data_IF_988671322103
#
_entry.id   IF_988671322103
#
_cell.length_a   1.000
_cell.length_b   1.000
_cell.length_c   1.000
_cell.angle_alpha   90.00
_cell.angle_beta   90.00
_cell.angle_gamma   90.00
#
_symmetry.space_group_name_H-M   'P 1'
#
loop_
_entity.id
_entity.type
_entity.pdbx_description
1 polymer ?
#
# COMPACT_ATOMS: atom_id res chain seq x y z
N UNK A 1 19.90 -11.35 5.91
CA UNK A 1 19.79 -10.40 7.32
C UNK A 1 18.67 -10.64 7.29
N UNK A 2 17.72 -9.79 6.91
CA UNK A 2 16.17 -8.98 7.24
C UNK A 2 15.04 -10.17 7.21
N UNK A 3 15.46 -11.20 6.73
CA UNK A 3 14.61 -12.59 6.87
C UNK A 3 14.55 -13.51 8.01
N UNK A 4 15.50 -13.17 8.67
CA UNK A 4 15.62 -14.53 10.23
C UNK A 4 14.93 -14.11 11.41
N UNK A 5 13.84 -15.10 11.53
CA UNK A 5 12.60 -15.49 12.13
C UNK A 5 13.02 -15.57 13.38
N UNK A 6 14.87 -15.54 13.65
CA UNK A 6 15.46 -15.43 15.11
C UNK A 6 14.77 -14.04 15.89
N UNK A 7 14.54 -12.72 15.05
CA UNK A 7 14.71 -11.79 15.11
C UNK A 7 13.00 -11.30 15.67
N UNK A 8 12.32 -12.41 15.41
CA UNK A 8 10.70 -12.20 16.39
C UNK A 8 10.72 -12.95 17.17
N UNK A 9 11.94 -13.83 17.45
CA UNK A 9 11.88 -15.20 19.22
C UNK A 9 11.71 -16.32 18.57
N UNK A 10 11.71 -16.56 17.29
CA UNK A 10 11.44 -17.86 16.88
C UNK A 10 12.80 -18.95 16.24
N UNK A 11 13.07 -19.71 17.26
CA UNK A 11 14.11 -20.88 17.17
C UNK A 11 13.87 -21.79 15.97
N UNK A 12 14.29 -22.04 14.92
CA UNK A 12 14.01 -22.62 13.48
C UNK A 12 15.55 -23.67 13.31
N UNK A 13 15.08 -24.71 13.74
CA UNK A 13 16.00 -26.15 13.83
C UNK A 13 15.51 -26.79 12.77
N UNK A 14 15.48 -27.21 11.30
CA UNK A 14 15.25 -27.77 9.96
C UNK A 14 13.92 -27.28 10.17
N UNK A 15 12.96 -28.09 9.96
CA UNK A 15 11.03 -28.00 10.05
C UNK A 15 10.89 -27.62 10.73
N UNK A 16 11.10 -27.90 12.44
CA UNK A 16 11.05 -27.40 13.65
C UNK A 16 10.88 -26.12 13.91
N UNK A 17 9.93 -25.49 14.48
CA UNK A 17 10.09 -24.05 14.49
C UNK A 17 9.31 -23.66 16.02
N UNK A 18 10.44 -23.71 16.87
CA UNK A 18 10.28 -23.20 18.25
C UNK A 18 9.59 -21.72 18.76
N UNK A 19 8.47 -21.56 18.92
CA UNK A 19 8.25 -19.99 19.80
C UNK A 19 8.96 -19.83 20.70
N UNK A 20 9.67 -18.60 20.85
CA UNK A 20 10.03 -18.42 21.87
C UNK A 20 11.56 -18.74 22.20
N UNK A 21 11.99 -19.67 21.67
CA UNK A 21 13.27 -20.14 21.72
C UNK A 21 14.49 -19.65 21.49
N UNK A 22 14.10 -18.15 21.22
CA UNK A 22 15.52 -17.15 21.37
C UNK A 22 14.88 -15.73 22.22
N UNK A 23 15.11 -14.66 22.43
CA UNK A 23 15.01 -13.68 23.18
C UNK A 23 14.60 -12.62 21.45
N UNK A 24 13.20 -12.17 21.89
CA UNK A 24 12.50 -11.35 20.57
C UNK A 24 13.76 -10.32 20.65
N UNK A 25 13.84 -9.72 19.51
CA UNK A 25 14.32 -8.21 19.45
C UNK A 25 13.41 -7.90 18.49
N UNK A 26 12.60 -7.87 17.67
CA UNK A 26 11.40 -6.89 17.13
C UNK A 26 10.11 -7.97 17.06
N UNK A 27 9.15 -6.69 17.14
CA UNK A 27 7.44 -7.52 17.00
C UNK A 27 7.63 -7.88 15.82
N UNK A 28 6.77 -9.03 16.27
CA UNK A 28 5.84 -9.85 14.96
C UNK A 28 5.55 -8.67 13.49
N UNK A 29 4.69 -8.09 14.06
CA UNK A 29 4.12 -6.99 13.10
C UNK A 29 5.19 -6.14 12.34
N UNK A 30 6.44 -5.54 13.31
CA UNK A 30 7.36 -4.78 12.38
C UNK A 30 8.17 -5.86 11.40
N UNK A 31 8.55 -7.39 11.78
CA UNK A 31 9.35 -8.13 11.13
C UNK A 31 8.01 -8.85 9.75
N UNK A 32 7.30 -8.89 10.35
CA UNK A 32 5.95 -9.34 8.88
C UNK A 32 5.80 -8.31 8.16
N UNK A 33 5.87 -6.50 8.35
CA UNK A 33 5.83 -5.50 7.75
C UNK A 33 7.18 -5.21 6.72
N UNK A 34 8.30 -5.67 7.09
CA UNK A 34 9.60 -5.66 6.80
C UNK A 34 9.55 -7.12 5.48
N UNK A 35 8.89 -8.32 5.95
CA UNK A 35 8.66 -9.36 4.98
C UNK A 35 8.42 -9.01 3.95
N UNK A 36 6.89 -8.22 3.76
CA UNK A 36 6.09 -7.90 2.72
C UNK A 36 6.84 -6.70 2.01
N UNK A 37 7.78 -5.93 2.34
CA UNK A 37 8.46 -4.96 1.74
C UNK A 37 9.72 -5.70 1.09
N UNK A 38 9.99 -6.87 1.31
CA UNK A 38 11.18 -7.58 0.72
C UNK A 38 10.90 -8.74 -0.90
N UNK A 39 9.51 -8.97 -0.16
CA UNK A 39 8.65 -9.50 -1.29
C UNK A 39 8.34 -8.70 -2.48
N UNK A 40 7.64 -6.93 -1.83
CA UNK A 40 7.95 -6.27 -3.31
C UNK A 40 9.07 -5.78 -3.74
N UNK A 41 10.23 -6.07 -2.81
CA UNK A 41 11.50 -5.73 -3.36
C UNK A 41 12.18 -6.76 -4.51
N UNK A 42 11.44 -8.15 -4.39
CA UNK A 42 12.19 -9.21 -5.09
C UNK A 42 11.80 -9.27 -6.53
N UNK A 43 10.64 -8.86 -6.78
CA UNK A 43 10.11 -8.39 -8.29
C UNK A 43 10.76 -7.43 -8.77
N UNK A 44 11.60 -6.21 -7.90
CA UNK A 44 12.62 -4.97 -8.91
C UNK A 44 13.88 -5.26 -8.64
N UNK A 45 14.74 -6.57 -7.97
CA UNK A 45 15.92 -6.41 -8.09
C UNK A 45 16.76 -5.68 -9.30
N UNK A 46 16.31 -5.65 -10.77
CA UNK A 46 16.79 -5.11 -11.38
C UNK A 46 17.06 -3.41 -11.21
N UNK A 47 16.39 -3.01 -10.29
CA UNK A 47 15.96 -1.29 -10.29
C UNK A 47 17.13 -0.91 -9.59
N UNK A 48 17.25 -1.55 -8.39
CA UNK A 48 18.37 -1.02 -7.52
C UNK A 48 19.77 -1.25 -8.69
N UNK A 49 19.76 -1.69 -9.01
CA UNK A 49 20.99 -1.85 -10.12
C UNK A 49 21.51 -0.82 -11.25
N UNK A 50 20.21 -0.41 -11.74
CA UNK A 50 20.02 0.44 -12.73
C UNK A 50 20.67 2.16 -12.16
N UNK A 51 21.38 2.50 -13.14
CA UNK A 51 22.10 4.21 -12.51
C UNK A 51 20.90 5.42 -13.18
N UNK A 52 19.56 4.36 -13.31
CA UNK A 52 18.82 5.75 -14.11
C UNK A 52 16.82 4.45 -13.37
N UNK A 53 16.06 5.08 -12.89
CA UNK A 53 15.19 5.36 -12.19
C UNK A 53 14.23 5.03 -13.49
N UNK A 54 13.68 3.97 -13.28
CA UNK A 54 12.01 3.54 -14.53
C UNK A 54 10.95 3.06 -13.15
N UNK A 55 10.42 4.52 -12.68
CA UNK A 55 9.19 4.36 -12.09
C UNK A 55 7.95 3.98 -12.22
N UNK A 56 7.51 3.31 -13.23
CA UNK A 56 6.93 2.57 -14.02
C UNK A 56 6.95 0.83 -14.56
N UNK A 57 8.45 0.60 -14.00
CA UNK A 57 8.54 -0.59 -14.27
C UNK A 57 7.92 -1.75 -13.76
N UNK A 58 7.08 -1.53 -12.72
CA UNK A 58 6.49 -2.60 -11.89
C UNK A 58 4.73 -2.47 -12.44
N UNK A 59 4.44 -1.11 -13.40
CA UNK A 59 2.97 -0.96 -13.38
C UNK A 59 2.93 -0.85 -15.06
N UNK A 60 3.68 -0.36 -15.19
CA UNK A 60 3.45 -0.28 -16.81
C UNK A 60 3.44 -2.04 -17.67
N UNK A 61 2.20 -2.06 -18.22
CA UNK A 61 1.66 -3.70 -18.95
C UNK A 61 1.30 -3.12 -20.46
N UNK A 62 1.70 -4.15 -21.49
CA UNK A 62 1.41 -3.81 -22.69
C UNK A 62 -0.15 -4.12 -22.93
N UNK A 63 -0.61 -3.57 -23.37
CA UNK A 63 -2.29 -3.65 -23.54
C UNK A 63 -2.50 -4.72 -24.56
N UNK A 64 -1.47 -5.03 -25.35
CA UNK A 64 -1.93 -6.41 -26.67
C UNK A 64 -1.73 -7.54 -25.79
N UNK A 65 -0.38 -7.87 -25.35
CA UNK A 65 -0.19 -9.14 -25.07
C UNK A 65 0.06 -9.28 -23.23
N UNK A 66 -0.33 -8.27 -22.30
CA UNK A 66 -0.25 -8.31 -21.08
C UNK A 66 0.97 -8.11 -20.27
N UNK A 67 2.08 -8.56 -21.07
CA UNK A 67 3.37 -8.52 -20.35
C UNK A 67 3.86 -7.43 -20.05
N UNK A 68 4.39 -6.81 -18.99
CA UNK A 68 4.85 -5.73 -18.49
C UNK A 68 6.50 -5.41 -19.76
N UNK A 69 6.25 -3.85 -19.48
CA UNK A 69 7.14 -3.07 -20.28
C UNK A 69 8.52 -3.03 -19.49
N UNK A 70 9.46 -3.04 -19.61
CA UNK A 70 10.70 -2.94 -19.03
C UNK A 70 11.43 -1.74 -19.11
N UNK A 71 12.24 -0.96 -18.76
CA UNK A 71 13.48 -0.18 -18.61
C UNK A 71 14.17 -0.44 -19.64
N UNK A 72 14.70 0.22 -20.90
CA UNK A 72 16.07 -0.08 -21.84
C UNK A 72 16.64 0.80 -21.68
N UNK A 73 18.22 1.30 -22.18
CA UNK A 73 18.75 2.44 -22.57
C UNK A 73 19.82 2.15 -23.18
N UNK A 74 19.61 3.14 -24.32
CA UNK A 74 20.35 2.93 -26.06
C UNK A 74 21.90 3.95 -25.74
N UNK A 75 22.92 3.67 -26.27
CA UNK A 75 23.54 5.04 -25.89
C UNK A 75 23.96 5.11 -27.08
N UNK A 76 24.10 5.96 -28.01
CA UNK A 76 24.59 6.26 -29.28
C UNK A 76 25.89 6.75 -29.28
N UNK A 77 26.45 6.86 -30.45
CA UNK A 77 28.31 7.07 -30.71
C UNK A 77 28.68 8.57 -29.53
N UNK A 78 27.60 9.33 -29.94
CA UNK A 78 28.50 10.86 -29.62
C UNK A 78 28.09 10.42 -27.66
N UNK A 79 27.89 9.46 -26.72
CA UNK A 79 27.54 9.01 -25.45
C UNK A 79 26.61 9.54 -24.81
N UNK A 80 25.75 10.07 -25.75
CA UNK A 80 24.28 10.40 -25.33
C UNK A 80 23.17 9.67 -24.97
N UNK A 81 22.64 8.91 -23.62
CA UNK A 81 21.98 7.87 -23.50
C UNK A 81 20.40 8.70 -23.50
N UNK A 82 19.82 7.31 -23.81
CA UNK A 82 18.11 7.60 -24.44
C UNK A 82 17.53 6.40 -23.90
N UNK A 83 16.62 6.41 -22.80
CA UNK A 83 15.83 5.72 -21.69
C UNK A 83 14.47 5.48 -22.67
N UNK A 84 14.17 4.14 -22.53
CA UNK A 84 12.89 3.49 -23.04
C UNK A 84 12.17 2.38 -22.15
N UNK A 85 10.73 2.11 -22.91
CA UNK A 85 10.43 1.22 -22.43
C UNK A 85 9.75 0.08 -23.37
N UNK A 86 10.17 -0.71 -23.25
CA UNK A 86 10.03 -1.84 -24.45
C UNK A 86 9.41 -3.13 -23.06
N UNK A 87 8.07 -3.49 -24.46
CA UNK A 87 7.60 -4.76 -23.88
C UNK A 87 8.31 -6.04 -24.02
N UNK A 88 7.84 -6.85 -22.99
CA UNK A 88 9.16 -7.61 -22.88
C UNK A 88 8.37 -8.84 -24.12
N UNK A 89 7.72 -9.15 -23.84
CA UNK A 89 7.03 -10.26 -25.44
C UNK A 89 7.52 -9.71 -26.53
N UNK A 90 7.78 -8.69 -27.08
CA UNK A 90 8.38 -7.83 -27.78
C UNK A 90 9.95 -9.06 -27.91
N UNK A 91 10.89 -8.15 -26.70
CA UNK A 91 11.84 -8.45 -26.17
C UNK A 91 11.82 -10.01 -26.21
N UNK A 92 11.30 -11.26 -26.39
CA UNK A 92 11.20 -12.03 -25.94
C UNK A 92 11.16 -12.52 -26.98
N UNK A 93 10.37 -12.08 -28.39
CA UNK A 93 9.97 -12.75 -29.92
C UNK A 93 8.62 -13.66 -29.32
N UNK A 94 7.81 -13.19 -28.63
CA UNK A 94 6.98 -13.99 -28.44
C UNK A 94 5.12 -13.33 -29.12
N UNK A 95 5.68 -13.15 -30.28
CA UNK A 95 4.51 -12.54 -31.13
C UNK A 95 3.94 -11.21 -31.13
N UNK A 96 4.38 -10.14 -30.30
CA UNK A 96 3.81 -8.89 -30.06
C UNK A 96 5.23 -7.62 -30.56
N UNK A 97 4.18 -7.16 -31.12
CA UNK A 97 4.79 -5.88 -31.88
C UNK A 97 4.19 -4.36 -31.35
N UNK A 98 4.11 -4.81 -29.93
CA UNK A 98 4.36 -3.20 -28.84
C UNK A 98 5.26 -2.35 -29.48
N UNK A 99 5.82 -0.92 -30.11
CA UNK A 99 6.50 0.22 -30.28
C UNK A 99 7.08 0.05 -28.71
N UNK A 100 8.38 0.55 -28.76
CA UNK A 100 9.30 1.31 -27.80
C UNK A 100 8.47 2.55 -27.88
N UNK A 101 8.60 2.82 -26.34
CA UNK A 101 8.09 4.33 -25.80
C UNK A 101 9.34 4.98 -24.97
N UNK A 102 9.52 5.69 -25.21
CA UNK A 102 10.45 6.95 -24.80
C UNK A 102 10.20 7.01 -23.44
N UNK A 103 10.91 7.06 -22.38
CA UNK A 103 10.79 7.06 -20.68
C UNK A 103 10.37 8.63 -20.54
N UNK A 104 10.62 9.43 -20.91
CA UNK A 104 10.14 10.79 -20.31
C UNK A 104 8.94 10.75 -20.56
N UNK A 105 8.17 10.52 -21.96
CA UNK A 105 6.75 11.04 -22.88
C UNK A 105 5.65 9.90 -21.50
N UNK A 106 6.17 8.73 -21.51
CA UNK A 106 5.08 7.72 -20.98
C UNK A 106 5.00 8.46 -19.26
N UNK A 107 5.99 9.06 -18.65
CA UNK A 107 6.24 8.87 -17.22
C UNK A 107 5.70 9.90 -16.85
N UNK A 108 6.00 11.05 -17.74
CA UNK A 108 5.15 12.51 -17.96
C UNK A 108 3.84 12.45 -17.87
N UNK A 109 2.98 11.91 -19.00
CA UNK A 109 1.82 11.78 -18.82
C UNK A 109 0.75 10.88 -17.72
N UNK A 110 1.41 9.77 -16.98
CA UNK A 110 1.15 9.52 -16.41
C UNK A 110 1.06 9.98 -14.95
N UNK A 111 2.12 10.58 -14.57
CA UNK A 111 2.37 11.99 -13.44
C UNK A 111 1.31 13.17 -13.43
N UNK A 112 1.12 13.75 -14.99
CA UNK A 112 0.35 14.52 -15.00
C UNK A 112 -1.40 14.10 -14.62
N UNK A 113 -1.63 12.85 -15.57
CA UNK A 113 -2.71 12.18 -14.94
C UNK A 113 -3.17 11.98 -13.42
N UNK A 114 -2.32 11.48 -12.95
CA UNK A 114 -2.42 11.40 -11.27
C UNK A 114 -2.58 12.63 -10.97
N UNK A 115 -1.88 14.08 -11.39
CA UNK A 115 -1.97 14.87 -10.30
C UNK A 115 -3.26 15.55 -10.57
N UNK A 116 -3.55 15.80 -12.29
CA UNK A 116 -4.53 16.03 -12.19
C UNK A 116 -6.21 15.69 -11.80
N UNK A 117 -6.17 14.45 -11.95
CA UNK A 117 -7.42 13.36 -11.25
C UNK A 117 -7.38 13.48 -9.62
N UNK A 118 -6.25 13.21 -9.45
CA UNK A 118 -6.06 12.54 -7.77
C UNK A 118 -6.13 13.64 -6.58
N UNK A 119 -6.04 14.93 -7.25
CA UNK A 119 -5.91 15.53 -5.79
C UNK A 119 -7.19 17.10 -6.49
N UNK A 120 -8.23 16.47 -7.00
CA UNK A 120 -9.41 17.00 -7.40
C UNK A 120 -10.44 17.06 -5.86
N UNK A 121 -10.91 18.47 -5.36
CA UNK A 121 -11.54 18.17 -3.97
C UNK A 121 -12.30 17.42 -4.11
N UNK A 122 -13.23 16.78 -4.61
CA UNK A 122 -14.35 15.94 -4.31
C UNK A 122 -13.52 14.92 -4.04
N UNK A 123 -12.55 14.41 -5.08
CA UNK A 123 -11.55 12.91 -4.98
C UNK A 123 -10.96 12.81 -3.56
N UNK A 124 -10.45 14.04 -2.86
CA UNK A 124 -9.96 14.07 -1.98
C UNK A 124 -10.33 13.72 -0.63
N UNK A 125 -11.68 14.37 -0.37
CA UNK A 125 -12.93 13.96 0.30
C UNK A 125 -13.67 12.32 0.05
N UNK A 126 -13.46 12.16 -0.99
CA UNK A 126 -13.60 10.08 -1.35
C UNK A 126 -12.81 9.82 -1.02
N UNK A 127 -11.76 9.78 -1.30
CA UNK A 127 -10.67 8.37 -0.62
C UNK A 127 -10.37 9.22 0.97
N UNK A 128 -10.75 10.35 1.46
CA UNK A 128 -11.03 10.57 2.99
C UNK A 128 -12.03 9.60 3.76
N UNK A 129 -13.01 9.60 3.17
CA UNK A 129 -14.08 8.68 3.69
C UNK A 129 -14.15 7.47 3.44
N UNK A 130 -13.49 6.77 2.20
CA UNK A 130 -13.09 5.34 1.66
C UNK A 130 -11.90 4.85 2.97
N UNK A 131 -11.25 5.18 3.03
CA UNK A 131 -9.71 5.22 4.79
C UNK A 131 -10.72 4.92 5.82
N UNK A 132 -11.72 5.97 5.89
CA UNK A 132 -12.74 5.99 7.02
C UNK A 132 -13.55 4.92 7.25
N UNK A 133 -13.83 4.63 6.06
CA UNK A 133 -14.74 3.02 6.01
C UNK A 133 -13.83 1.64 6.10
N UNK A 134 -12.77 1.64 5.58
CA UNK A 134 -11.55 0.13 5.46
C UNK A 134 -11.44 0.76 7.11
N UNK A 135 -11.00 1.51 7.40
CA UNK A 135 -10.69 1.64 9.02
C UNK A 135 -11.65 1.06 9.60
N UNK A 136 -12.66 1.68 9.73
CA UNK A 136 -13.95 0.84 10.71
C UNK A 136 -14.30 -0.61 10.12
N UNK A 137 -14.21 -1.02 8.99
CA UNK A 137 -14.12 -2.38 9.19
C UNK A 137 -12.95 -3.42 9.41
N UNK A 138 -11.76 -2.81 9.24
CA UNK A 138 -10.68 -3.56 9.82
C UNK A 138 -10.43 -3.76 11.51
N UNK A 139 -11.07 -2.69 12.01
CA UNK A 139 -11.52 -2.25 13.89
C UNK A 139 -12.04 -3.42 13.84
N UNK A 140 -12.35 -4.71 14.49
CA UNK A 140 -13.34 -4.99 15.04
C UNK A 140 -12.80 -5.54 16.69
N UNK A 141 -11.86 -5.21 16.66
CA UNK A 141 -11.26 -5.37 18.18
C UNK A 141 -12.05 -4.55 19.32
N UNK A 142 -11.68 -3.05 18.85
CA UNK A 142 -12.06 -2.25 19.61
C UNK A 142 -13.94 -1.85 19.93
N UNK A 143 -14.45 -2.26 18.99
CA UNK A 143 -15.99 -2.23 18.85
C UNK A 143 -16.44 -3.25 19.62
N UNK A 144 -16.03 -4.71 19.39
CA UNK A 144 -16.18 -5.54 20.63
C UNK A 144 -16.03 -5.28 22.12
N UNK A 145 -14.82 -4.71 22.42
CA UNK A 145 -14.35 -4.44 24.26
C UNK A 145 -15.25 -3.67 24.63
N UNK A 146 -15.87 -2.95 23.42
CA UNK A 146 -16.73 -1.64 23.78
C UNK A 146 -18.08 -2.35 24.24
N UNK A 147 -18.57 -2.76 23.49
CA UNK A 147 -20.32 -3.64 23.51
C UNK A 147 -19.73 -4.38 24.81
N UNK A 148 -18.72 -5.18 25.29
CA UNK A 148 -18.48 -5.65 26.56
C UNK A 148 -18.62 -5.45 27.94
N UNK A 149 -17.90 -3.87 27.35
CA UNK A 149 -17.60 -3.11 28.62
C UNK A 149 -19.82 -2.41 28.81
N UNK A 150 -20.49 -2.05 28.26
CA UNK A 150 -21.64 -1.85 27.96
C UNK A 150 -22.03 -3.04 28.91
N UNK A 151 -22.04 -4.11 28.45
CA UNK A 151 -22.76 -5.22 29.32
C UNK A 151 -22.12 -4.98 30.66
N UNK A 152 -21.08 -5.09 30.89
CA UNK A 152 -20.62 -4.79 32.39
C UNK A 152 -21.14 -3.58 33.15
N UNK A 153 -21.28 -2.33 32.34
CA UNK A 153 -22.17 -0.94 32.96
C UNK A 153 -23.62 -2.18 32.88
N UNK A 154 -24.27 -2.21 32.46
CA UNK A 154 -25.38 -2.85 32.57
C UNK A 154 -25.82 -3.66 34.02
N UNK A 155 -24.32 -4.86 34.19
CA UNK A 155 -24.79 -5.39 35.33
C UNK A 155 -24.05 -4.98 36.52
N UNK A 156 -23.82 -3.98 36.60
CA UNK A 156 -22.92 -2.41 37.53
C UNK A 156 -24.53 -2.20 38.00
N UNK A 157 -24.95 -1.40 37.05
CA UNK A 157 -26.75 -0.54 37.30
C UNK A 157 -27.53 -1.63 37.48
N UNK A 158 -27.56 -2.29 37.31
CA UNK A 158 -28.45 -3.90 38.01
C UNK A 158 -28.55 -4.02 39.26
N UNK A 159 -26.98 -4.48 39.72
CA UNK A 159 -26.44 -4.43 41.09
C UNK A 159 -27.02 -3.32 41.66
N UNK A 160 -26.72 -2.52 41.77
CA UNK A 160 -26.70 -0.97 41.97
C UNK A 160 -28.23 -1.17 42.37
N UNK A 161 -29.60 -0.98 41.26
CA UNK A 161 -30.66 -1.27 41.56
C UNK A 161 -30.96 -2.26 42.64
N UNK A 162 -30.10 -3.35 42.46
CA UNK A 162 -30.66 -4.51 44.01
C UNK A 162 -30.34 -4.05 45.18
N UNK A 163 -29.44 -3.44 45.46
CA UNK A 163 -29.12 -2.67 46.59
C UNK A 163 -29.56 -1.48 47.16
N UNK A 164 -30.31 -0.76 46.47
CA UNK A 164 -31.42 0.72 46.42
C UNK A 164 -32.46 -0.16 46.76
N UNK A 165 -33.14 -1.80 46.65
CA UNK A 165 -33.97 -2.14 47.07
C UNK A 165 -33.70 -2.82 48.66
N UNK A 166 -32.24 -2.46 49.03
CA UNK A 166 -32.04 -3.68 50.26
C UNK A 166 -31.83 -4.83 50.46
N UNK A 167 -31.20 -5.40 49.18
CA UNK A 167 -30.45 -6.75 48.66
C UNK A 167 -29.19 -6.60 48.55
N UNK A 168 -28.49 -6.61 50.10
CA UNK A 168 -27.34 -6.59 50.40
C UNK A 168 -26.54 -7.99 50.96
N UNK A 169 -25.92 -8.63 50.51
CA UNK A 169 -25.24 -9.87 50.86
C UNK A 169 -23.93 -9.60 50.56
N UNK A 170 -23.25 -10.66 51.03
CA UNK A 170 -21.50 -10.57 50.83
C UNK A 170 -21.39 -10.69 49.71
N UNK A 171 -22.13 -11.98 48.90
CA UNK A 171 -21.98 -12.19 47.90
C UNK A 171 -22.28 -11.06 46.59
N UNK A 172 -23.15 -10.51 46.67
CA UNK A 172 -23.40 -8.73 46.31
C UNK A 172 -22.34 -8.33 46.03
N UNK A 173 -22.01 -7.91 47.12
CA UNK A 173 -20.54 -7.30 47.17
C UNK A 173 -19.61 -7.91 46.43
N UNK A 174 -19.22 -9.31 46.90
CA UNK A 174 -17.66 -9.60 45.99
C UNK A 174 -17.83 -9.71 44.57
N UNK A 175 -19.28 -10.09 43.89
CA UNK A 175 -19.73 -9.80 42.60
C UNK A 175 -19.72 -7.99 42.16
N UNK A 176 -19.83 -7.30 42.48
CA UNK A 176 -19.81 -5.94 42.47
C UNK A 176 -18.07 -5.57 42.61
N UNK A 177 -16.98 -5.78 43.41
CA UNK A 177 -16.20 -5.50 43.39
C UNK A 177 -15.35 -6.36 41.73
N UNK A 178 -15.80 -7.78 41.45
CA UNK A 178 -15.74 -8.39 40.34
C UNK A 178 -15.61 -7.38 39.01
N UNK A 179 -17.12 -7.11 39.16
CA UNK A 179 -17.68 -6.26 37.75
C UNK A 179 -16.59 -4.98 37.61
N UNK A 180 -16.40 -4.21 38.58
CA UNK A 180 -15.58 -2.68 38.85
C UNK A 180 -13.91 -3.06 38.66
N UNK A 181 -13.68 -4.12 38.76
CA UNK A 181 -11.89 -4.72 38.55
C UNK A 181 -12.34 -4.60 37.01
N UNK A 182 -13.19 -5.93 36.42
CA UNK A 182 -13.15 -5.88 34.90
C UNK A 182 -13.66 -4.75 34.42
N UNK A 183 -14.26 -3.67 34.75
CA UNK A 183 -14.14 -2.40 34.19
C UNK A 183 -13.16 -1.76 33.81
N UNK A 184 -12.22 -1.50 34.95
CA UNK A 184 -11.06 -1.09 34.86
C UNK A 184 -10.04 -1.78 33.95
N UNK A 185 -9.93 -2.66 33.44
CA UNK A 185 -9.41 -3.68 33.05
C UNK A 185 -9.75 -3.53 31.75
N UNK A 186 -10.74 -3.61 31.44
CA UNK A 186 -11.44 -3.55 29.92
C UNK A 186 -11.32 -2.30 29.43
N UNK A 187 -11.55 -1.22 30.05
CA UNK A 187 -11.06 0.60 30.25
C UNK A 187 -10.05 0.77 29.23
N UNK A 188 -9.03 -0.13 30.39
CA UNK A 188 -7.56 0.37 30.37
C UNK A 188 -6.93 -0.17 28.90
N UNK A 189 -7.50 -1.45 28.65
CA UNK A 189 -7.39 -2.39 27.50
C UNK A 189 -7.84 -1.90 26.30
N UNK A 190 -8.92 -1.12 26.29
CA UNK A 190 -9.18 -0.42 25.03
C UNK A 190 -8.24 1.13 24.57
N UNK A 191 -8.00 1.46 25.85
CA UNK A 191 -6.92 2.75 25.48
C UNK A 191 -5.60 2.20 25.03
N UNK A 192 -4.99 1.16 25.51
CA UNK A 192 -3.92 0.51 24.78
C UNK A 192 -3.97 0.26 23.72
N UNK A 193 -5.52 -0.90 23.55
CA UNK A 193 -5.61 -0.52 21.91
C UNK A 193 -5.93 -0.01 21.06
N UNK A 194 -6.58 1.25 21.39
CA UNK A 194 -6.34 2.16 20.62
C UNK A 194 -5.10 3.10 20.28
N UNK A 195 -4.25 3.25 21.37
CA UNK A 195 -2.98 3.47 21.34
C UNK A 195 -2.00 2.87 20.32
N UNK A 196 -2.14 1.41 20.42
CA UNK A 196 -1.55 0.81 19.71
C UNK A 196 -1.92 0.61 18.24
N UNK A 197 -2.97 0.85 18.11
CA UNK A 197 -4.08 0.94 16.56
C UNK A 197 -4.01 2.60 16.23
N UNK A 198 -3.29 3.19 15.32
CA UNK A 198 -3.08 4.20 14.81
C UNK A 198 -4.59 4.54 14.09
N UNK A 199 -5.50 4.86 14.66
CA UNK A 199 -6.21 5.89 14.22
C UNK A 199 -6.18 6.97 13.51
N UNK A 200 -5.88 6.82 12.43
CA UNK A 200 -5.49 7.89 11.54
C UNK A 200 -7.25 8.53 11.17
N UNK A 201 -7.26 9.90 11.49
CA UNK A 201 -8.31 10.72 11.55
C UNK A 201 -8.17 11.20 10.19
N UNK A 202 -9.53 11.94 9.41
CA UNK A 202 -9.82 12.05 8.27
C UNK A 202 -9.04 13.38 8.30
N UNK A 203 -9.18 14.30 9.09
CA UNK A 203 -8.06 15.41 8.63
C UNK A 203 -6.69 15.22 8.51
N UNK A 204 -6.31 13.99 9.34
CA UNK A 204 -5.01 13.95 8.65
C UNK A 204 -4.78 13.15 7.11
N UNK A 205 -5.81 11.96 6.71
CA UNK A 205 -5.73 11.85 5.66
C UNK A 205 -5.54 13.11 4.31
N UNK A 206 -6.65 13.50 4.91
CA UNK A 206 -6.62 15.13 4.10
C UNK A 206 -5.46 15.62 4.00
N UNK A 207 -4.96 16.37 5.27
CA UNK A 207 -3.48 17.18 4.84
C UNK A 207 -2.27 16.08 4.26
N UNK A 208 -2.51 14.91 4.37
CA UNK A 208 -1.50 13.92 3.85
C UNK A 208 -1.58 14.15 2.38
N UNK A 209 -2.96 13.92 1.97
CA UNK A 209 -3.52 14.03 0.21
C UNK A 209 -2.72 15.71 -0.26
N UNK A 210 -2.89 16.55 0.72
CA UNK A 210 -2.37 17.68 0.37
C UNK A 210 -0.94 18.19 0.13
N UNK A 211 -0.36 17.32 1.46
CA UNK A 211 1.28 17.14 1.36
C UNK A 211 1.79 16.48 -0.34
N UNK A 212 1.32 15.06 -0.62
CA UNK A 212 1.33 14.68 -1.37
C UNK A 212 1.04 15.49 -3.06
N UNK A 213 0.35 16.43 -3.03
CA UNK A 213 0.17 17.63 -4.38
C UNK A 213 1.18 18.33 -4.06
N UNK A 214 1.86 18.81 -2.94
CA UNK A 214 3.00 19.95 -2.94
C UNK A 214 4.02 19.33 -3.37
N UNK A 215 4.47 17.93 -3.35
CA UNK A 215 5.76 16.98 -3.16
C UNK A 215 6.58 17.42 -4.75
N UNK A 216 7.62 17.87 -4.37
CA UNK A 216 8.71 18.13 -5.48
C UNK A 216 9.09 16.70 -6.39
N UNK A 217 8.16 17.10 -7.97
CA UNK A 217 8.37 15.95 -8.73
C UNK A 217 9.69 15.92 -9.71
N UNK A 218 10.61 17.10 -8.82
CA UNK A 218 11.93 16.67 -9.46
C UNK A 218 12.70 15.36 -9.20
N UNK A 219 12.52 14.72 -8.09
CA UNK A 219 12.88 13.81 -7.63
C UNK A 219 12.14 12.71 -7.85
N UNK A 220 13.12 11.64 -8.14
CA UNK A 220 12.57 10.52 -8.65
C UNK A 220 11.84 9.58 -7.53
N UNK A 221 12.30 9.38 -6.52
CA UNK A 221 11.58 9.21 -5.33
C UNK A 221 10.11 9.21 -5.14
N UNK A 222 9.85 10.76 -5.13
CA UNK A 222 8.73 11.64 -4.94
C UNK A 222 7.38 11.28 -5.83
N UNK A 223 8.44 10.86 -7.31
CA UNK A 223 7.40 10.47 -8.87
C UNK A 223 6.86 8.65 -8.43
N UNK A 224 8.06 8.36 -7.95
CA UNK A 224 7.84 6.87 -7.53
C UNK A 224 6.64 7.17 -6.44
N UNK A 225 7.19 7.54 -5.56
CA UNK A 225 6.19 7.74 -4.30
C UNK A 225 4.87 7.67 -4.37
N UNK A 226 4.25 8.91 -5.68
CA UNK A 226 2.87 9.15 -6.27
C UNK A 226 2.36 7.81 -6.47
N UNK A 227 3.10 7.62 -7.48
CA UNK A 227 2.63 6.61 -8.54
C UNK A 227 2.47 5.24 -7.93
N UNK A 228 3.29 4.82 -7.22
CA UNK A 228 2.90 3.35 -6.38
C UNK A 228 1.99 3.71 -5.11
N UNK A 229 1.55 4.71 -4.57
CA UNK A 229 0.38 5.34 -4.07
C UNK A 229 -1.03 5.41 -4.54
N UNK A 230 -1.17 5.57 -5.98
CA UNK A 230 -2.02 6.17 -6.59
C UNK A 230 -2.95 4.83 -7.45
N UNK A 231 -1.66 4.61 -8.32
CA UNK A 231 -1.75 3.70 -9.94
C UNK A 231 -1.57 2.63 -9.05
N UNK A 232 -2.92 1.79 -10.05
CA UNK A 232 -2.55 0.25 -9.74
C UNK A 232 -1.76 -0.66 -10.81
N UNK A 233 -2.05 -0.16 -11.92
CA UNK A 233 -1.34 -0.52 -13.24
C UNK A 233 -1.87 0.56 -14.81
N UNK A 234 -0.85 0.36 -15.35
CA UNK A 234 -0.52 1.53 -16.53
C UNK A 234 -0.72 0.75 -17.93
N UNK A 235 -1.73 0.54 -18.70
CA UNK A 235 -2.11 -0.42 -19.82
C UNK A 235 -1.35 0.70 -21.17
N UNK A 236 -0.44 0.26 -21.54
CA UNK A 236 0.16 1.25 -22.58
C UNK A 236 -0.28 0.15 -24.09
N UNK A 237 -1.14 1.08 -25.33
CA UNK A 237 -1.25 0.56 -26.66
C UNK A 237 -0.69 1.96 -27.58
N UNK A 238 -0.66 1.83 -29.10
CA UNK A 238 0.31 2.65 -29.51
C UNK A 238 -0.18 4.14 -29.73
N UNK A 239 -1.67 3.71 -29.51
CA UNK A 239 -2.49 5.04 -29.94
C UNK A 239 -3.33 5.53 -28.15
N UNK A 240 -3.13 4.77 -26.98
CA UNK A 240 -4.18 4.92 -26.39
C UNK A 240 -2.90 4.89 -24.94
N UNK A 241 -3.19 5.21 -24.10
CA UNK A 241 -3.03 4.75 -22.41
C UNK A 241 -3.85 4.58 -21.22
N UNK A 242 -3.87 3.47 -20.93
CA UNK A 242 -5.54 3.14 -19.66
C UNK A 242 -4.96 3.37 -18.80
N UNK A 243 -4.72 4.12 -17.44
CA UNK A 243 -4.39 3.95 -16.21
C UNK A 243 -5.23 3.65 -15.79
N UNK A 244 -5.30 2.74 -14.61
CA UNK A 244 -6.16 2.11 -13.41
C UNK A 244 -5.36 3.00 -11.62
N UNK A 245 -6.39 3.20 -11.11
CA UNK A 245 -5.97 3.96 -10.14
C UNK A 245 -6.62 2.81 -8.84
N UNK A 246 -5.59 2.80 -7.88
CA UNK A 246 -6.05 2.61 -6.82
C UNK A 246 -7.53 2.86 -5.46
N UNK A 247 -7.89 4.24 -6.19
CA UNK A 247 -8.54 4.70 -5.09
C UNK A 247 -10.37 5.17 -5.78
N UNK A 248 -10.78 4.13 -7.17
CA UNK A 248 -11.69 4.11 -8.03
C UNK A 248 -11.99 3.09 -8.35
N UNK A 249 -13.17 2.42 -8.73
CA UNK A 249 -13.69 1.17 -9.33
C UNK A 249 -13.99 2.14 -10.90
N UNK A 250 -12.82 2.38 -11.21
CA UNK A 250 -12.83 2.79 -12.87
C UNK A 250 -11.58 3.05 -13.11
N UNK A 251 -11.00 2.62 -14.64
CA UNK A 251 -9.90 3.18 -15.35
C UNK A 251 -10.34 4.13 -16.29
N UNK A 252 -8.85 5.29 -16.12
CA UNK A 252 -8.47 6.12 -17.56
C UNK A 252 -8.04 6.07 -18.13
N UNK A 253 -8.87 6.37 -19.40
CA UNK A 253 -8.34 6.67 -21.01
C UNK A 253 -7.74 7.77 -21.94
N UNK A 254 -6.64 7.77 -21.75
CA UNK A 254 -5.79 9.22 -22.12
C UNK A 254 -5.75 8.66 -23.73
N UNK A 255 -5.88 9.07 -24.67
CA UNK A 255 -5.65 9.22 -26.32
C UNK A 255 -3.92 9.97 -26.13
N UNK A 256 -3.20 9.11 -26.94
CA UNK A 256 -1.70 9.82 -27.60
C UNK A 256 -2.21 10.22 -28.81
N UNK A 257 -1.31 11.21 -28.74
CA UNK A 257 -1.50 12.31 -30.07
C UNK A 257 -0.45 11.11 -31.15
N UNK A 258 -1.66 10.24 -32.18
CA UNK A 258 -1.05 10.24 -33.40
C UNK A 258 -0.01 11.29 -34.27
N UNK A 259 1.47 11.38 -33.63
CA UNK A 259 2.13 11.27 -34.56
C UNK A 259 3.49 11.16 -34.49
N UNK A 260 3.76 10.47 -35.83
CA UNK A 260 5.47 10.27 -35.64
C UNK A 260 6.73 9.65 -35.23
N UNK A 261 6.17 8.65 -34.18
CA UNK A 261 7.31 7.59 -33.78
C UNK A 261 8.03 6.35 -34.73
N UNK A 262 8.38 6.95 -36.78
CA UNK A 262 8.62 6.17 -37.17
C UNK A 262 10.39 6.63 -37.62
N UNK A 263 11.10 6.16 -36.84
CA UNK A 263 12.48 6.14 -36.82
C UNK A 263 13.23 5.01 -36.18
N UNK A 264 13.01 3.89 -35.99
CA UNK A 264 13.98 2.82 -35.64
C UNK A 264 13.39 1.49 -36.34
N UNK A 265 13.68 1.71 -37.62
CA UNK A 265 13.89 0.89 -38.77
C UNK A 265 14.92 -0.26 -38.17
N UNK A 266 14.76 -1.65 -38.15
CA UNK A 266 15.47 -2.54 -38.11
C UNK A 266 17.42 -2.21 -38.02
N UNK A 267 17.99 -1.93 -37.34
CA UNK A 267 19.27 -2.38 -36.94
C UNK A 267 19.64 -4.05 -36.12
N UNK A 268 20.14 -5.17 -36.68
CA UNK A 268 20.89 -5.92 -35.84
C UNK A 268 20.17 -6.91 -35.74
N UNK A 269 19.47 -8.08 -36.54
CA UNK A 269 19.73 -9.54 -36.75
C UNK A 269 21.32 -9.68 -36.98
N UNK A 270 22.07 -10.89 -35.91
CA UNK A 270 22.99 -11.63 -36.07
C UNK A 270 22.79 -12.74 -36.77
N UNK A 271 23.33 -13.37 -37.63
CA UNK A 271 23.77 -14.42 -38.26
C UNK A 271 24.05 -15.13 -36.89
#
# INVERSE_FOLDING_TARGET
MLSNVKYKGQYKYRDIIIDGGVPRIVSDALFNKVQERLKKNKYSRSRFKAKIEYFLSTKLICGYCGEFMIGESGTIRQKIKYNYYKCTGVKRHKGCHKKTVRKADIEEIVLTDVMDKMFKEDLINDIADSVMRLQEKENTTIPLMQKQLAEIHQSINNLVKAMEMGIVSRETKQRFEELEAQRTELETDIIKQEIQEEIITREQVVEWLKEMKRLDLSLDDNKRKLVDTFVNSVYLYDDKVVIIFNCREGASTLALPLDDTSACMRIGEPY
#
